data_IF_186528668819
#
_entry.id   IF_186528668819
#
_cell.length_a   1.000
_cell.length_b   1.000
_cell.length_c   1.000
_cell.angle_alpha   90.00
_cell.angle_beta   90.00
_cell.angle_gamma   90.00
#
_symmetry.space_group_name_H-M   'P 1'
#
loop_
_entity.id
_entity.type
_entity.pdbx_description
1 polymer ?
#
# COMPACT_ATOMS: atom_id res chain seq x y z
N UNK A 1 -4.71 22.25 -13.16
CA UNK A 1 -4.15 20.78 -12.54
C UNK A 1 -4.98 20.15 -13.64
N UNK A 2 -3.62 19.04 -14.02
CA UNK A 2 -4.38 18.08 -14.68
C UNK A 2 -5.07 16.65 -14.73
N UNK A 3 -6.54 16.69 -15.11
CA UNK A 3 -7.41 15.77 -15.15
C UNK A 3 -6.78 14.89 -15.44
N UNK A 4 -5.60 13.94 -14.70
CA UNK A 4 -5.55 12.43 -14.68
C UNK A 4 -6.90 11.61 -14.37
N UNK A 5 -7.22 10.81 -15.40
CA UNK A 5 -8.04 10.30 -15.56
C UNK A 5 -7.73 8.94 -14.96
N UNK A 6 -8.30 8.54 -13.66
CA UNK A 6 -8.28 7.66 -12.79
C UNK A 6 -7.56 6.39 -13.79
N UNK A 7 -7.09 5.70 -13.41
CA UNK A 7 -6.10 4.21 -14.51
C UNK A 7 -6.74 3.54 -13.60
N UNK A 8 -8.29 3.00 -13.96
CA UNK A 8 -8.85 2.00 -13.05
C UNK A 8 -8.37 0.50 -13.15
N UNK A 9 -7.48 0.46 -13.89
CA UNK A 9 -6.71 -0.90 -14.14
C UNK A 9 -5.54 -1.29 -13.26
N UNK A 10 -4.62 0.04 -13.08
CA UNK A 10 -3.78 0.15 -11.99
C UNK A 10 -4.36 0.54 -10.29
N UNK A 11 -5.72 0.41 -10.58
CA UNK A 11 -6.18 0.47 -9.08
C UNK A 11 -6.77 -0.82 -8.88
N UNK A 12 -7.43 -1.96 -9.88
CA UNK A 12 -7.60 -3.16 -9.42
C UNK A 12 -6.48 -4.06 -9.74
N UNK A 13 -5.35 -3.69 -10.04
CA UNK A 13 -3.97 -4.49 -10.14
C UNK A 13 -3.61 -4.30 -8.60
N UNK A 14 -3.55 -3.07 -8.10
CA UNK A 14 -3.11 -3.09 -6.56
C UNK A 14 -3.95 -3.44 -5.50
N UNK A 15 -5.25 -3.42 -6.06
CA UNK A 15 -6.20 -4.54 -4.68
C UNK A 15 -6.05 -5.78 -4.98
N UNK A 16 -5.60 -6.40 -6.38
CA UNK A 16 -5.37 -7.85 -6.41
C UNK A 16 -4.15 -8.81 -5.49
N UNK A 17 -3.25 -7.43 -5.49
CA UNK A 17 -2.30 -7.93 -5.18
C UNK A 17 -2.12 -7.79 -2.88
N UNK A 18 -2.99 -6.31 -2.72
CA UNK A 18 -3.40 -6.42 -1.13
C UNK A 18 -4.09 -7.70 -0.65
N UNK A 19 -5.06 -7.87 -1.42
CA UNK A 19 -5.93 -9.51 -1.39
C UNK A 19 -5.70 -10.62 -1.37
N UNK A 20 -4.31 -11.01 -1.53
CA UNK A 20 -3.46 -11.48 -1.48
C UNK A 20 -2.63 -12.49 -0.75
N UNK A 21 -2.49 -11.07 0.53
CA UNK A 21 -1.66 -10.74 1.20
C UNK A 21 -2.66 -11.51 2.78
N UNK A 22 -1.82 -12.09 3.67
CA UNK A 22 -2.58 -12.10 4.62
C UNK A 22 -2.23 -11.22 5.76
N UNK A 23 -3.48 -10.41 6.19
CA UNK A 23 -3.47 -9.68 7.01
C UNK A 23 -4.85 -9.56 8.29
N UNK A 24 -4.58 -10.64 8.83
CA UNK A 24 -5.49 -10.57 10.02
C UNK A 24 -5.46 -10.50 11.38
N UNK A 25 -6.13 -9.68 12.06
CA UNK A 25 -5.79 -8.93 13.11
C UNK A 25 -4.67 -9.32 14.03
N UNK A 26 -3.43 -8.57 14.33
CA UNK A 26 -2.79 -9.18 15.26
C UNK A 26 -1.30 -10.02 14.18
N UNK A 27 -1.77 -10.33 12.81
CA UNK A 27 -0.65 -10.91 11.87
C UNK A 27 -0.91 -9.89 10.94
N UNK A 28 -0.96 -8.26 10.47
CA UNK A 28 -1.00 -7.35 9.49
C UNK A 28 0.70 -7.18 8.95
N UNK A 29 1.54 -7.77 9.83
CA UNK A 29 2.79 -7.60 9.08
C UNK A 29 2.97 -7.57 7.38
N UNK A 30 2.62 -8.45 6.73
CA UNK A 30 2.94 -8.37 4.89
C UNK A 30 1.98 -7.64 4.42
N UNK A 31 0.90 -7.11 4.87
CA UNK A 31 -0.01 -5.83 4.54
C UNK A 31 0.74 -4.72 4.68
N UNK A 32 1.40 -4.29 5.91
CA UNK A 32 1.87 -2.92 6.62
C UNK A 32 2.79 -2.82 5.48
N UNK A 33 4.35 -4.33 5.31
CA UNK A 33 5.25 -3.93 4.52
C UNK A 33 4.88 -3.80 3.41
N UNK A 34 3.72 -4.68 2.81
CA UNK A 34 3.73 -4.03 1.28
C UNK A 34 3.43 -2.12 0.98
N UNK A 35 2.28 -2.35 1.93
CA UNK A 35 2.15 -0.47 1.76
C UNK A 35 3.24 0.19 2.02
N UNK A 36 3.95 -0.04 3.31
CA UNK A 36 5.37 0.70 3.25
C UNK A 36 6.38 0.84 1.90
N UNK A 37 6.61 -0.20 1.79
CA UNK A 37 7.40 -0.42 0.76
C UNK A 37 6.84 0.50 -0.86
N UNK A 38 5.55 0.25 -1.21
CA UNK A 38 4.96 1.13 -2.35
C UNK A 38 5.51 2.85 -1.92
N UNK A 39 4.93 3.09 -0.82
CA UNK A 39 5.14 4.65 -0.70
C UNK A 39 6.57 4.95 -0.52
N UNK A 40 7.30 3.55 -0.25
CA UNK A 40 8.85 4.51 -0.15
C UNK A 40 9.63 4.44 -1.92
N UNK A 41 9.03 3.28 -2.05
CA UNK A 41 9.31 2.87 -3.87
C UNK A 41 8.92 4.31 -4.58
N UNK A 42 7.94 4.84 -4.17
CA UNK A 42 7.20 5.93 -5.54
C UNK A 42 7.55 6.61 -4.81
N UNK A 43 8.32 7.04 -3.66
CA UNK A 43 8.09 8.51 -3.01
C UNK A 43 7.16 9.29 -2.42
N UNK A 44 6.22 8.79 -2.46
CA UNK A 44 5.03 9.00 -2.72
C UNK A 44 4.88 10.34 -0.89
N UNK A 45 5.69 10.07 0.02
CA UNK A 45 5.98 11.08 1.20
C UNK A 45 7.61 10.65 1.89
N UNK A 46 7.40 12.12 2.46
CA UNK A 46 8.51 12.37 3.50
C UNK A 46 9.12 10.92 3.96
N UNK A 47 8.28 11.24 4.96
CA UNK A 47 8.44 9.99 5.87
C UNK A 47 7.65 8.66 6.25
N UNK A 48 8.05 8.06 6.62
CA UNK A 48 7.06 6.97 6.24
C UNK A 48 7.51 5.83 7.75
N UNK A 49 6.72 5.37 8.23
CA UNK A 49 7.55 4.55 9.54
C UNK A 49 5.94 3.69 10.02
N UNK A 50 5.96 2.67 10.81
CA UNK A 50 5.33 1.88 11.67
C UNK A 50 5.39 2.29 12.94
N UNK A 51 4.04 2.24 13.48
CA UNK A 51 3.79 2.17 14.94
C UNK A 51 4.65 1.23 16.09
N UNK A 52 4.01 1.24 17.59
CA UNK A 52 4.36 0.27 18.02
C UNK A 52 3.59 -1.09 18.54
N UNK A 53 2.73 -1.50 17.48
CA UNK A 53 1.56 -2.33 17.17
C UNK A 53 1.80 -3.03 16.21
N UNK A 54 2.26 -1.92 14.89
CA UNK A 54 2.44 -2.92 13.53
C UNK A 54 1.80 -2.40 12.98
#
# INVERSE_FOLDING_TARGET
MKNETLNIESIKELQQKLSSLIGVSGHEEDVSNFILNEIETQELADNVWIDSLG
#
